data_IF_126271827738
#
_entry.id   IF_126271827738
#
_cell.length_a   1.000
_cell.length_b   1.000
_cell.length_c   1.000
_cell.angle_alpha   90.00
_cell.angle_beta   90.00
_cell.angle_gamma   90.00
#
_symmetry.space_group_name_H-M   'P 1'
#
loop_
_entity.id
_entity.type
_entity.pdbx_description
1 polymer ?
#
# COMPACT_ATOMS: atom_id res chain seq x y z
N UNK A 1 -18.71 17.08 30.86
CA UNK A 1 -18.14 17.09 31.92
C UNK A 1 -17.46 16.38 33.01
N UNK A 2 -17.99 14.85 31.63
CA UNK A 2 -17.37 13.55 32.75
C UNK A 2 -16.47 12.69 31.90
N UNK A 3 -16.44 12.96 30.65
CA UNK A 3 -15.00 12.30 29.79
C UNK A 3 -13.55 12.48 30.01
N UNK A 4 -13.24 13.79 30.28
CA UNK A 4 -12.17 14.36 31.10
C UNK A 4 -11.23 13.05 32.37
N UNK A 5 -12.07 12.37 32.79
CA UNK A 5 -11.31 11.68 33.83
C UNK A 5 -10.84 10.45 33.53
N UNK A 6 -10.81 10.04 31.88
CA UNK A 6 -10.19 8.79 31.56
C UNK A 6 -9.00 8.62 30.72
N UNK A 7 -8.45 9.90 30.42
CA UNK A 7 -7.39 9.55 29.29
C UNK A 7 -6.41 9.60 30.85
N UNK A 8 -5.52 8.20 30.31
CA UNK A 8 -4.65 7.31 31.06
C UNK A 8 -3.12 7.42 30.35
N UNK A 9 -3.49 7.48 28.76
CA UNK A 9 -2.41 7.92 27.98
C UNK A 9 -1.84 9.26 27.36
N UNK A 10 -0.30 9.80 27.21
CA UNK A 10 0.11 10.61 26.71
C UNK A 10 0.64 10.59 25.18
N UNK A 11 0.54 11.63 24.90
CA UNK A 11 1.57 11.55 23.59
C UNK A 11 1.89 12.56 23.24
N UNK A 12 3.09 12.75 23.19
CA UNK A 12 4.26 14.02 22.53
C UNK A 12 4.80 13.88 21.18
N UNK A 13 4.18 15.00 20.38
CA UNK A 13 4.57 15.64 19.30
C UNK A 13 5.22 16.56 19.21
N UNK A 14 6.00 16.13 18.66
CA UNK A 14 7.32 16.87 17.56
C UNK A 14 6.69 17.98 16.21
N UNK A 15 7.03 18.62 15.88
CA UNK A 15 6.39 19.13 14.56
C UNK A 15 7.16 20.33 14.50
N UNK A 16 7.95 19.92 12.97
CA UNK A 16 8.42 21.22 11.93
C UNK A 16 7.78 22.61 12.26
N UNK A 17 8.11 23.76 11.81
CA UNK A 17 7.60 25.19 11.44
C UNK A 17 6.75 25.16 10.38
N UNK A 18 6.74 23.97 9.21
CA UNK A 18 5.64 23.65 8.33
C UNK A 18 4.53 23.30 8.64
N UNK A 19 4.43 21.93 9.34
CA UNK A 19 3.59 20.84 9.97
C UNK A 19 2.89 21.77 11.26
N UNK A 20 3.39 22.65 11.93
CA UNK A 20 2.74 24.01 12.87
C UNK A 20 1.72 24.44 12.08
N UNK A 21 2.01 25.47 11.19
CA UNK A 21 1.63 26.03 9.93
C UNK A 21 0.24 25.21 9.67
N UNK A 22 0.55 24.91 8.90
CA UNK A 22 -0.29 23.69 8.12
C UNK A 22 -1.69 23.18 9.13
N UNK A 23 -0.91 22.68 10.49
CA UNK A 23 -2.14 22.37 11.81
C UNK A 23 -2.96 23.13 12.16
N UNK A 24 -2.05 24.81 12.28
CA UNK A 24 -3.10 25.62 12.48
C UNK A 24 -4.19 25.92 11.48
N UNK A 25 -3.96 25.98 10.15
CA UNK A 25 -4.82 26.03 8.98
C UNK A 25 -5.67 24.91 9.17
N UNK A 26 -5.30 23.93 9.38
CA UNK A 26 -6.62 22.64 9.44
C UNK A 26 -7.32 23.20 10.68
N UNK A 27 -6.90 23.93 11.86
CA UNK A 27 -7.77 24.43 12.82
C UNK A 27 -8.75 25.00 12.74
N UNK A 28 -8.48 25.87 12.10
CA UNK A 28 -9.46 27.22 12.06
C UNK A 28 -10.20 26.77 10.72
N UNK A 29 -9.91 25.78 9.75
CA UNK A 29 -10.82 25.30 8.95
C UNK A 29 -11.74 24.65 9.86
N UNK A 30 -11.62 23.76 10.39
CA UNK A 30 -12.27 22.85 11.25
C UNK A 30 -13.30 23.46 12.47
N UNK A 31 -12.57 24.81 12.25
CA UNK A 31 -13.21 25.75 13.37
C UNK A 31 -12.98 24.64 15.27
N UNK A 32 -11.66 24.34 15.29
CA UNK A 32 -11.46 23.94 16.51
C UNK A 32 -10.02 24.68 17.13
N UNK A 33 -10.43 24.88 18.86
CA UNK A 33 -9.45 25.60 19.34
C UNK A 33 -8.58 25.53 19.88
N UNK A 34 -8.18 24.12 20.00
CA UNK A 34 -7.24 23.36 20.75
C UNK A 34 -6.39 22.51 20.02
N UNK A 35 -4.97 22.18 19.51
CA UNK A 35 -4.23 21.02 19.07
C UNK A 35 -4.75 20.10 19.30
N UNK A 36 -5.20 19.46 20.51
CA UNK A 36 -5.93 18.15 20.97
C UNK A 36 -7.09 17.65 20.81
N UNK A 37 -7.66 18.64 20.42
CA UNK A 37 -9.28 18.56 19.88
C UNK A 37 -8.94 18.03 18.38
N UNK A 38 -8.14 18.71 17.89
CA UNK A 38 -7.87 18.50 16.01
C UNK A 38 -7.26 17.36 16.20
N UNK A 39 -5.93 16.85 16.79
CA UNK A 39 -5.24 15.52 16.80
C UNK A 39 -6.56 14.47 17.12
N UNK A 40 -7.51 14.61 18.48
CA UNK A 40 -7.95 13.67 18.60
C UNK A 40 -9.38 13.25 17.32
N UNK A 41 -9.72 14.01 16.80
CA UNK A 41 -10.96 14.30 15.47
C UNK A 41 -9.91 13.43 15.07
N UNK A 42 -8.76 13.61 14.17
CA UNK A 42 -8.17 12.82 13.18
C UNK A 42 -8.10 11.56 13.62
N UNK A 43 -7.75 10.96 14.94
CA UNK A 43 -7.63 10.06 15.49
C UNK A 43 -8.85 8.86 15.62
N UNK A 44 -10.05 9.98 15.74
CA UNK A 44 -11.42 9.43 15.72
C UNK A 44 -11.86 9.01 14.83
N UNK A 45 -12.12 10.26 13.42
CA UNK A 45 -13.05 10.33 12.34
C UNK A 45 -11.71 10.61 11.29
N UNK A 46 -10.28 10.46 11.23
CA UNK A 46 -9.82 10.39 10.27
C UNK A 46 -9.72 8.97 9.72
N UNK A 47 -9.57 9.16 8.56
CA UNK A 47 -9.42 8.14 7.17
C UNK A 47 -7.82 7.80 7.58
N UNK A 48 -7.53 6.80 7.45
CA UNK A 48 -5.84 5.81 7.59
C UNK A 48 -6.74 4.86 6.55
N UNK A 49 -5.93 5.10 5.57
CA UNK A 49 -5.95 4.45 4.16
C UNK A 49 -4.26 4.17 3.97
N UNK A 50 -4.41 2.99 3.35
CA UNK A 50 -3.10 2.01 2.57
C UNK A 50 -3.45 1.53 1.37
N UNK A 51 -2.50 2.03 0.71
CA UNK A 51 -2.60 1.00 -1.12
C UNK A 51 -1.71 0.04 -0.86
N UNK A 52 -2.76 -1.04 -1.02
CA UNK A 52 -1.72 -2.46 -1.28
C UNK A 52 -1.26 -2.32 -2.64
N UNK A 53 0.05 -2.63 -2.71
CA UNK A 53 0.98 -2.77 -4.35
C UNK A 53 1.18 -4.47 -4.21
N UNK A 54 0.44 -5.34 -3.48
CA UNK A 54 0.73 -6.65 -3.25
C UNK A 54 0.76 -7.11 -5.37
N UNK A 55 -0.49 -6.73 -6.16
CA UNK A 55 -0.42 -7.53 -7.49
C UNK A 55 0.36 -6.72 -8.11
N UNK A 56 1.09 -6.02 -8.27
CA UNK A 56 2.77 -5.51 -8.58
C UNK A 56 3.54 -6.65 -8.86
N UNK A 57 3.65 -7.17 -7.72
CA UNK A 57 4.58 -8.33 -7.45
C UNK A 57 4.80 -9.53 -8.16
N UNK A 58 3.07 -9.84 -8.58
CA UNK A 58 2.51 -10.75 -9.60
C UNK A 58 2.88 -10.39 -10.97
N UNK A 59 2.32 -9.12 -11.16
CA UNK A 59 2.95 -8.49 -12.38
C UNK A 59 4.34 -8.84 -13.03
N UNK A 60 5.37 -8.35 -11.45
CA UNK A 60 6.77 -8.68 -11.84
C UNK A 60 7.07 -10.27 -12.05
N UNK A 61 6.53 -11.39 -11.27
CA UNK A 61 7.34 -12.28 -12.01
C UNK A 61 6.17 -12.66 -13.10
N UNK A 62 5.18 -12.58 -13.65
CA UNK A 62 5.03 -12.96 -14.88
C UNK A 62 6.05 -12.19 -16.06
N UNK A 63 6.49 -10.62 -15.86
CA UNK A 63 7.06 -10.36 -16.88
C UNK A 63 8.93 -10.89 -16.86
N UNK A 64 9.41 -11.40 -15.50
CA UNK A 64 10.57 -12.54 -15.47
C UNK A 64 10.33 -13.90 -16.11
N UNK A 65 8.83 -14.30 -16.15
CA UNK A 65 9.27 -15.76 -16.75
C UNK A 65 9.02 -15.70 -18.40
N UNK A 66 8.67 -14.02 -19.05
CA UNK A 66 8.43 -13.39 -20.29
C UNK A 66 9.76 -13.57 -20.54
N UNK A 67 10.52 -12.83 -20.00
CA UNK A 67 12.24 -12.56 -20.14
C UNK A 67 13.07 -13.68 -20.30
N UNK A 68 12.87 -15.19 -19.28
CA UNK A 68 12.83 -16.20 -19.89
C UNK A 68 12.66 -17.09 -21.00
N UNK A 69 11.51 -16.93 -21.57
CA UNK A 69 11.16 -17.40 -22.62
C UNK A 69 11.26 -16.87 -24.30
N UNK A 70 11.36 -15.75 -23.75
CA UNK A 70 12.39 -14.92 -24.99
C UNK A 70 14.07 -15.52 -24.75
N UNK A 71 14.64 -15.04 -24.18
CA UNK A 71 15.78 -15.58 -23.99
C UNK A 71 16.16 -16.67 -24.49
N UNK A 72 14.68 -18.17 -24.10
CA UNK A 72 15.23 -19.66 -24.84
C UNK A 72 14.91 -19.24 -26.16
N UNK A 73 13.93 -18.51 -26.65
CA UNK A 73 13.74 -18.17 -28.31
C UNK A 73 14.94 -17.74 -29.04
N UNK A 74 15.39 -16.89 -28.38
CA UNK A 74 16.58 -16.12 -28.81
C UNK A 74 18.20 -17.00 -28.87
N UNK A 75 18.17 -18.12 -28.02
CA UNK A 75 19.01 -18.81 -27.69
C UNK A 75 19.31 -20.09 -29.02
N UNK A 76 17.85 -20.59 -28.85
CA UNK A 76 17.70 -21.44 -30.18
C UNK A 76 17.51 -21.01 -31.44
N UNK A 77 17.44 -19.48 -31.74
CA UNK A 77 17.47 -18.74 -33.10
C UNK A 77 18.90 -18.82 -33.26
N UNK A 78 19.58 -18.37 -32.25
CA UNK A 78 21.27 -18.44 -32.16
C UNK A 78 21.89 -19.07 -33.01
N UNK A 79 21.78 -20.86 -32.07
CA UNK A 79 21.73 -21.68 -32.24
C UNK A 79 21.44 -22.41 -34.04
N UNK A 80 20.55 -22.22 -34.23
CA UNK A 80 19.74 -23.25 -35.27
C UNK A 80 19.69 -22.43 -37.08
N UNK A 81 19.46 -20.54 -36.37
CA UNK A 81 19.14 -19.73 -37.26
C UNK A 81 18.19 -19.44 -38.23
N UNK A 82 17.08 -20.30 -37.54
CA UNK A 82 15.90 -20.61 -38.21
C UNK A 82 14.75 -20.33 -36.92
N UNK A 83 14.01 -19.66 -36.40
CA UNK A 83 13.13 -19.58 -35.50
C UNK A 83 11.95 -20.15 -36.31
N UNK A 84 11.01 -21.12 -35.29
CA UNK A 84 9.75 -22.22 -36.23
C UNK A 84 8.79 -21.06 -35.75
N UNK A 85 7.52 -20.81 -36.80
CA UNK A 85 6.48 -20.20 -36.15
C UNK A 85 5.57 -20.47 -35.32
N UNK A 86 5.32 -21.60 -35.18
CA UNK A 86 4.87 -21.84 -33.60
C UNK A 86 5.54 -21.72 -32.31
N UNK A 87 6.98 -21.13 -32.33
CA UNK A 87 7.47 -20.36 -31.00
C UNK A 87 7.34 -19.01 -30.98
N UNK A 88 7.10 -18.33 -32.43
CA UNK A 88 6.57 -16.55 -32.37
C UNK A 88 5.52 -16.74 -31.86
N UNK A 89 4.27 -17.73 -32.58
CA UNK A 89 3.03 -17.80 -31.93
C UNK A 89 2.79 -18.08 -30.43
N UNK A 90 3.79 -19.00 -29.90
CA UNK A 90 3.89 -19.22 -28.35
C UNK A 90 3.97 -18.01 -27.94
N UNK A 91 4.94 -17.23 -28.36
CA UNK A 91 5.60 -15.93 -27.49
C UNK A 91 4.40 -14.51 -27.89
N UNK A 92 3.86 -14.90 -28.88
CA UNK A 92 2.56 -13.78 -29.51
C UNK A 92 1.35 -14.13 -28.06
N UNK A 93 1.60 -15.01 -27.73
CA UNK A 93 0.54 -16.11 -26.57
C UNK A 93 0.41 -15.26 -25.64
N UNK A 94 1.73 -15.27 -24.64
CA UNK A 94 2.43 -15.27 -23.69
C UNK A 94 2.14 -13.45 -23.99
N UNK A 95 2.17 -12.64 -24.63
CA UNK A 95 2.63 -11.43 -24.33
C UNK A 95 1.01 -10.82 -24.14
N UNK A 96 0.29 -11.60 -24.92
CA UNK A 96 -1.26 -11.22 -24.90
C UNK A 96 -1.52 -11.21 -23.73
N UNK A 97 -1.25 -12.43 -22.80
CA UNK A 97 -1.81 -12.96 -21.24
C UNK A 97 -1.19 -11.97 -20.39
N UNK A 98 -0.02 -12.09 -20.68
CA UNK A 98 0.52 -10.44 -19.81
C UNK A 98 0.22 -9.20 -20.00
N UNK A 99 -0.53 -8.77 -21.35
CA UNK A 99 -0.96 -7.42 -21.15
C UNK A 99 -2.31 -7.60 -20.60
N UNK A 100 -2.96 -8.58 -20.50
CA UNK A 100 -4.10 -8.54 -19.88
C UNK A 100 -4.29 -8.58 -18.46
N UNK A 101 -3.06 -9.36 -17.96
CA UNK A 101 -3.12 -9.63 -16.36
C UNK A 101 -2.46 -8.72 -15.84
N UNK A 102 -1.50 -7.73 -16.29
CA UNK A 102 -1.11 -6.70 -16.08
C UNK A 102 -2.19 -5.50 -16.12
N UNK A 103 -3.16 -5.37 -16.72
CA UNK A 103 -4.28 -4.49 -17.02
C UNK A 103 -5.20 -4.38 -16.25
N UNK A 104 -5.26 -5.64 -16.06
CA UNK A 104 -6.47 -6.31 -14.63
C UNK A 104 -5.50 -6.25 -13.26
N UNK A 105 -4.51 -6.44 -13.52
CA UNK A 105 -3.75 -6.37 -11.85
C UNK A 105 -3.89 -4.35 -11.57
N UNK A 106 -3.00 -3.79 -12.53
CA UNK A 106 -2.94 -2.65 -12.42
C UNK A 106 -4.92 -2.10 -11.96
N UNK A 107 -5.26 -2.73 -12.49
CA UNK A 107 -6.61 -2.20 -12.56
C UNK A 107 -7.28 -2.54 -11.18
N UNK A 108 -6.74 -3.55 -10.49
CA UNK A 108 -7.29 -4.22 -9.18
C UNK A 108 -6.24 -4.18 -8.33
N UNK A 109 -5.18 -4.19 -8.36
CA UNK A 109 -3.65 -3.73 -7.41
C UNK A 109 -3.65 -1.81 -6.86
N UNK A 110 -4.50 -1.23 -7.11
CA UNK A 110 -4.61 -0.07 -6.06
C UNK A 110 -5.50 -0.24 -5.50
N UNK A 111 -6.20 -1.51 -4.70
CA UNK A 111 -6.86 -1.25 -3.12
C UNK A 111 -6.73 -0.40 -2.50
N UNK A 112 -7.50 0.66 -1.98
CA UNK A 112 -7.75 1.55 -1.33
C UNK A 112 -8.18 0.81 -0.23
N UNK A 113 -7.51 0.24 1.02
CA UNK A 113 -7.51 -0.22 2.15
C UNK A 113 -8.11 0.83 3.08
N UNK A 114 -9.45 1.09 3.10
CA UNK A 114 -9.57 1.80 4.32
C UNK A 114 -9.14 1.31 5.63
N UNK A 115 -8.92 1.84 6.61
CA UNK A 115 -9.16 1.31 8.54
C UNK A 115 -10.51 1.58 8.91
N UNK A 116 -11.21 0.47 9.18
CA UNK A 116 -12.58 0.56 9.61
C UNK A 116 -12.47 0.24 11.16
N UNK A 117 -12.17 1.18 12.42
CA UNK A 117 -12.61 1.19 13.93
C UNK A 117 -13.27 -0.05 13.65
N UNK A 118 -12.79 -1.39 13.78
CA UNK A 118 -14.02 -2.02 14.96
C UNK A 118 -14.17 -1.56 16.73
N UNK A 119 -15.35 -1.76 16.72
CA UNK A 119 -15.96 -1.43 17.71
C UNK A 119 -15.22 -2.32 18.88
N UNK A 120 -14.81 -1.31 20.12
CA UNK A 120 -13.86 -2.30 20.93
C UNK A 120 -14.90 -3.16 21.91
N UNK A 121 -14.95 -4.10 21.57
CA UNK A 121 -15.35 -5.15 22.81
C UNK A 121 -14.47 -5.05 23.99
N UNK A 122 -15.34 -4.68 24.75
CA UNK A 122 -14.47 -4.56 26.16
C UNK A 122 -13.01 -4.86 26.73
N UNK A 123 -12.82 -5.84 26.31
CA UNK A 123 -11.70 -6.70 26.70
C UNK A 123 -10.47 -6.91 25.94
N UNK A 124 -9.82 -6.13 24.85
CA UNK A 124 -8.54 -6.11 24.44
C UNK A 124 -7.90 -5.62 24.83
N UNK A 125 -6.47 -5.83 25.77
CA UNK A 125 -4.87 -5.31 25.78
C UNK A 125 -4.39 -4.90 24.29
N UNK A 126 -4.30 -4.16 23.84
CA UNK A 126 -2.95 -3.70 22.58
C UNK A 126 -2.00 -4.29 23.24
N UNK A 127 -1.59 -5.27 22.78
CA UNK A 127 0.11 -6.04 22.97
C UNK A 127 0.57 -4.75 22.08
N UNK A 128 1.64 -4.15 22.22
CA UNK A 128 2.70 -2.95 21.08
C UNK A 128 3.44 -4.55 21.17
N UNK A 129 3.99 -4.95 19.69
CA UNK A 129 4.72 -5.97 18.60
C UNK A 129 6.04 -5.38 19.29
N UNK A 130 6.34 -5.55 20.41
CA UNK A 130 7.99 -5.50 20.39
C UNK A 130 8.78 -6.26 19.34
N UNK A 131 9.26 -5.15 18.32
CA UNK A 131 9.88 -5.37 17.08
C UNK A 131 11.60 -4.16 17.74
N UNK A 132 11.44 -5.08 18.46
CA UNK A 132 13.32 -5.32 18.87
C UNK A 132 14.05 -6.19 18.45
N UNK A 133 15.17 -6.01 17.34
CA UNK A 133 16.80 -6.40 17.49
C UNK A 133 16.25 -8.08 16.23
N UNK A 134 17.06 -7.42 15.18
CA UNK A 134 18.14 -8.31 14.31
C UNK A 134 18.28 -8.04 12.98
N UNK A 135 19.42 -7.22 12.73
CA UNK A 135 21.09 -7.56 12.95
C UNK A 135 21.72 -6.56 11.98
#
# INVERSE_FOLDING_TARGET
>A
MEELKNNKHHVDLVLSDEDFKEMLKKEDFEGITTHRELLRSFIRDGFCFRVDYGGLYEVATQISRLGNNVNQIAKVANESKIVSESQIDQMITLLKDIKKIANDEIRNSARIIKYQRTPISSNLEYERGDDDGGN
#
